data_IF_915130679253
#
_entry.id   IF_915130679253
#
_cell.length_a   1.000
_cell.length_b   1.000
_cell.length_c   1.000
_cell.angle_alpha   90.00
_cell.angle_beta   90.00
_cell.angle_gamma   90.00
#
_symmetry.space_group_name_H-M   'P 1'
#
loop_
_entity.id
_entity.type
_entity.pdbx_description
1 polymer ?
#
# COMPACT_ATOMS: atom_id res chain seq x y z
N UNK A 1 -18.65 -7.12 -2.01
CA UNK A 1 -17.48 -8.05 -1.85
C UNK A 1 -16.21 -7.02 -1.35
N UNK A 2 -15.23 -7.01 -0.39
CA UNK A 2 -14.45 -6.25 -0.28
C UNK A 2 -13.29 -6.10 -1.00
N UNK A 3 -11.89 -5.20 -0.64
CA UNK A 3 -10.79 -5.43 -1.13
C UNK A 3 -10.22 -6.97 -1.20
N UNK A 4 -9.94 -7.50 0.22
CA UNK A 4 -9.85 -8.30 0.79
C UNK A 4 -10.21 -9.80 0.39
N UNK A 5 -9.65 -10.81 0.62
CA UNK A 5 -10.58 -12.17 0.39
C UNK A 5 -11.70 -12.52 1.50
N UNK A 6 -12.63 -12.88 1.17
CA UNK A 6 -13.87 -13.45 1.72
C UNK A 6 -13.36 -14.98 2.84
N UNK A 7 -12.54 -14.94 3.42
CA UNK A 7 -11.61 -15.15 4.44
C UNK A 7 -10.80 -14.95 5.43
N UNK A 8 -10.84 -13.66 5.47
CA UNK A 8 -9.98 -13.27 5.93
C UNK A 8 -8.38 -13.26 6.08
N UNK A 9 -8.09 -12.77 5.02
CA UNK A 9 -6.47 -13.11 3.85
C UNK A 9 -6.90 -12.02 2.77
N UNK A 10 -5.18 -11.49 2.18
CA UNK A 10 -5.03 -10.75 1.31
C UNK A 10 -5.97 -11.24 0.12
N UNK A 11 -6.02 -10.20 -1.02
CA UNK A 11 -6.62 -10.67 -2.47
C UNK A 11 -6.14 -10.14 -3.16
N UNK A 12 -4.94 -11.15 -4.02
CA UNK A 12 -3.75 -10.07 -4.92
C UNK A 12 -5.10 -9.87 -6.47
N UNK A 13 -5.89 -10.42 -5.72
CA UNK A 13 -7.30 -10.45 -7.79
C UNK A 13 -7.38 -9.19 -7.20
N UNK A 14 -8.10 -8.41 -6.07
CA UNK A 14 -8.22 -6.88 -6.39
C UNK A 14 -6.79 -5.90 -7.43
N UNK A 15 -6.03 -6.60 -7.84
CA UNK A 15 -5.27 -5.64 -8.64
C UNK A 15 -6.35 -5.59 -10.09
N UNK A 16 -6.67 -6.65 -10.55
CA UNK A 16 -7.77 -6.90 -11.61
C UNK A 16 -8.30 -5.79 -12.35
N UNK A 17 -8.47 -4.74 -11.51
CA UNK A 17 -9.46 -4.05 -11.65
C UNK A 17 -8.78 -2.53 -11.78
N UNK A 18 -7.66 -2.49 -12.04
CA UNK A 18 -6.19 -1.49 -12.43
C UNK A 18 -4.76 -1.45 -13.08
N UNK A 19 -4.81 -2.39 -13.99
CA UNK A 19 -4.10 -3.23 -14.62
C UNK A 19 -3.01 -2.45 -15.16
N UNK A 20 -2.88 -0.64 -14.54
CA UNK A 20 -1.77 -0.30 -14.95
C UNK A 20 -0.86 -0.44 -13.56
N UNK A 21 -0.53 -1.10 -12.97
CA UNK A 21 -0.04 -1.74 -11.51
C UNK A 21 0.65 -3.24 -12.23
N UNK A 22 -0.05 -3.70 -12.67
CA UNK A 22 0.14 -5.40 -12.70
C UNK A 22 1.56 -5.66 -13.25
N UNK A 23 2.47 -4.90 -13.71
CA UNK A 23 4.10 -4.98 -13.68
C UNK A 23 4.55 -4.70 -12.03
N UNK A 24 4.45 -3.80 -11.34
CA UNK A 24 4.88 -3.87 -9.99
C UNK A 24 4.02 -4.82 -9.57
N UNK A 25 3.01 -5.28 -9.55
CA UNK A 25 2.24 -6.56 -8.71
C UNK A 25 2.65 -7.68 -9.00
N UNK A 26 2.90 -7.97 -10.32
CA UNK A 26 3.60 -9.32 -11.07
C UNK A 26 4.99 -9.35 -10.23
N UNK A 27 5.80 -8.26 -10.21
CA UNK A 27 6.74 -8.46 -9.62
C UNK A 27 7.39 -8.96 -8.19
N UNK A 28 6.81 -7.95 -7.30
CA UNK A 28 5.88 -8.16 -5.60
C UNK A 28 5.43 -9.63 -5.81
N UNK A 29 4.60 -9.63 -6.33
CA UNK A 29 3.41 -11.08 -5.93
C UNK A 29 3.51 -12.51 -6.74
N UNK A 30 3.95 -12.43 -7.26
CA UNK A 30 4.44 -13.39 -8.75
C UNK A 30 5.76 -13.93 -8.79
N UNK A 31 6.82 -12.73 -9.01
CA UNK A 31 8.06 -13.64 -8.93
C UNK A 31 8.81 -13.08 -8.11
N UNK A 32 8.39 -12.33 -6.69
CA UNK A 32 9.09 -11.96 -5.38
C UNK A 32 10.45 -11.39 -5.80
N UNK A 33 10.28 -10.12 -6.62
CA UNK A 33 11.55 -9.12 -6.86
C UNK A 33 11.46 -8.13 -6.12
N UNK A 34 11.11 -7.90 -5.07
CA UNK A 34 10.37 -6.69 -4.68
C UNK A 34 11.40 -5.63 -4.60
N UNK A 35 12.71 -5.68 -4.86
CA UNK A 35 13.82 -4.51 -5.26
C UNK A 35 13.30 -4.24 -6.82
N UNK A 36 13.07 -5.00 -7.37
CA UNK A 36 12.61 -5.01 -9.05
C UNK A 36 10.85 -4.26 -9.29
N UNK A 37 10.44 -5.02 -8.72
CA UNK A 37 8.94 -4.04 -8.23
C UNK A 37 9.22 -2.90 -7.75
N UNK A 38 9.50 -2.17 -6.78
CA UNK A 38 10.16 -0.72 -6.07
C UNK A 38 10.37 -0.34 -7.43
N UNK A 39 11.58 -0.67 -8.06
CA UNK A 39 11.95 0.65 -9.06
C UNK A 39 11.65 0.45 -10.52
N UNK A 40 10.34 -0.62 -10.85
CA UNK A 40 9.29 -0.40 -11.67
C UNK A 40 8.16 0.72 -11.32
N UNK A 41 7.95 0.30 -10.04
CA UNK A 41 6.95 1.76 -9.79
C UNK A 41 7.65 3.39 -9.63
N UNK A 42 8.43 2.72 -9.04
CA UNK A 42 8.94 4.46 -8.73
C UNK A 42 9.26 4.95 -10.58
N UNK A 43 9.99 4.17 -11.18
CA UNK A 43 10.35 4.47 -12.48
C UNK A 43 8.72 5.20 -13.52
N UNK A 44 7.93 4.34 -13.13
CA UNK A 44 6.48 4.92 -13.63
C UNK A 44 6.15 6.08 -12.87
N UNK A 45 6.06 6.62 -11.92
CA UNK A 45 5.97 7.73 -10.99
C UNK A 45 6.79 8.64 -11.54
N UNK A 46 8.00 8.92 -11.51
CA UNK A 46 8.93 9.91 -11.79
C UNK A 46 8.91 10.22 -13.36
N UNK A 47 7.89 9.15 -14.20
CA UNK A 47 7.67 9.42 -15.42
C UNK A 47 6.49 10.24 -15.47
N UNK A 48 5.67 10.45 -14.22
CA UNK A 48 4.10 11.02 -14.46
C UNK A 48 3.29 10.17 -14.60
N UNK A 49 3.67 8.70 -15.14
CA UNK A 49 2.19 8.53 -15.43
C UNK A 49 0.88 7.67 -14.32
N UNK A 50 0.96 8.06 -13.18
CA UNK A 50 -0.26 7.96 -12.46
C UNK A 50 -0.74 9.62 -11.65
N UNK A 51 0.42 10.45 -12.54
CA UNK A 51 -0.45 11.97 -12.32
C UNK A 51 0.74 13.08 -11.68
N UNK A 52 0.79 14.32 -11.68
CA UNK A 52 2.07 14.95 -11.54
C UNK A 52 2.78 15.57 -10.00
N UNK A 53 1.27 14.78 -9.24
CA UNK A 53 1.36 14.90 -7.60
C UNK A 53 1.69 13.23 -6.87
N UNK A 54 1.88 12.64 -7.94
CA UNK A 54 2.17 11.34 -6.90
C UNK A 54 3.62 10.63 -6.34
N UNK A 55 4.36 11.29 -6.73
CA UNK A 55 5.63 11.88 -6.32
C UNK A 55 6.13 11.88 -5.08
N UNK A 56 4.90 12.99 -4.64
CA UNK A 56 5.31 13.55 -3.71
C UNK A 56 4.12 12.54 -2.65
N UNK A 57 3.19 12.02 -2.90
CA UNK A 57 2.07 11.08 -2.30
C UNK A 57 3.07 9.66 -1.59
N UNK A 58 3.29 9.08 -2.80
CA UNK A 58 4.09 8.29 -2.88
C UNK A 58 5.21 8.49 -1.61
N UNK A 59 6.29 9.43 -1.34
CA UNK A 59 7.11 9.53 -0.68
C UNK A 59 6.83 10.33 0.67
N UNK A 60 5.72 11.14 0.92
CA UNK A 60 5.01 11.31 2.07
C UNK A 60 4.43 10.68 2.75
N UNK A 61 4.07 9.50 2.06
CA UNK A 61 3.91 7.78 2.47
C UNK A 61 4.74 7.32 3.31
N UNK A 62 5.81 6.60 2.33
CA UNK A 62 6.62 6.75 2.77
C UNK A 62 7.46 6.82 4.18
N UNK A 63 7.46 8.14 4.70
CA UNK A 63 7.86 8.94 5.77
C UNK A 63 6.34 8.67 6.89
N UNK A 64 5.58 8.99 6.88
CA UNK A 64 4.18 9.00 7.56
C UNK A 64 3.94 7.62 8.18
N UNK A 65 4.22 6.24 6.94
CA UNK A 65 4.11 5.52 7.88
C UNK A 65 4.77 4.34 8.54
N UNK A 66 6.37 4.91 8.60
CA UNK A 66 7.43 4.63 8.68
C UNK A 66 8.38 3.67 8.30
N UNK A 67 7.60 3.20 6.99
CA UNK A 67 8.09 2.67 6.04
C UNK A 67 9.40 2.26 5.84
N UNK A 68 10.69 3.33 5.87
CA UNK A 68 11.56 3.42 5.89
C UNK A 68 12.58 2.44 7.51
N UNK A 69 11.50 2.82 8.06
CA UNK A 69 12.25 2.42 9.40
C UNK A 69 11.71 0.64 9.73
N UNK A 70 10.72 0.34 9.30
CA UNK A 70 10.14 -1.11 9.14
C UNK A 70 11.13 -2.36 8.91
N UNK A 71 10.61 -3.15 9.78
CA UNK A 71 11.31 -4.58 9.56
C UNK A 71 11.39 -5.37 8.41
N UNK A 72 10.71 -4.47 7.98
CA UNK A 72 10.84 -5.87 5.94
C UNK A 72 12.07 -5.67 5.50
N UNK A 73 12.19 -6.52 5.03
CA UNK A 73 13.66 -7.07 3.95
C UNK A 73 12.59 -7.32 2.61
N UNK A 74 13.93 -7.55 1.44
CA UNK A 74 13.49 -7.85 0.19
C UNK A 74 12.44 -9.12 0.22
N UNK A 75 13.22 -10.26 1.26
CA UNK A 75 12.80 -11.77 1.36
C UNK A 75 11.36 -11.99 2.22
N UNK A 76 10.89 -10.59 2.64
CA UNK A 76 9.82 -10.85 3.27
C UNK A 76 8.62 -11.52 2.21
N UNK A 77 7.70 -12.36 3.14
CA UNK A 77 6.55 -12.78 2.97
C UNK A 77 5.56 -12.01 2.94
N UNK A 78 4.65 -12.53 2.12
CA UNK A 78 2.93 -11.91 2.31
C UNK A 78 2.63 -12.61 3.51
N UNK A 79 2.77 -13.13 4.27
CA UNK A 79 2.43 -13.91 5.51
C UNK A 79 3.00 -13.37 6.97
N UNK A 80 4.34 -12.45 6.30
CA UNK A 80 5.43 -11.41 7.25
C UNK A 80 3.98 -10.12 7.41
N UNK A 81 4.05 -9.75 6.33
CA UNK A 81 2.97 -8.70 5.36
C UNK A 81 1.82 -8.81 6.43
N UNK A 82 0.96 -9.73 6.16
CA UNK A 82 -0.21 -9.94 7.04
C UNK A 82 -0.16 -9.85 8.62
N UNK A 83 1.07 -10.51 9.03
CA UNK A 83 0.94 -10.44 10.52
C UNK A 83 0.92 -8.96 11.34
N UNK A 84 1.84 -7.76 10.08
CA UNK A 84 2.19 -7.02 10.12
C UNK A 84 0.64 -6.11 10.08
N UNK A 85 0.09 -6.35 9.43
CA UNK A 85 -1.08 -5.87 8.98
C UNK A 85 -2.49 -6.34 10.38
N UNK A 86 -2.31 -7.62 10.89
CA UNK A 86 -2.82 -7.70 12.20
C UNK A 86 -2.39 -7.15 13.14
N UNK A 87 -1.16 -6.86 13.59
CA UNK A 87 -0.01 -5.94 14.47
C UNK A 87 -0.82 -4.72 15.05
N UNK A 88 -1.26 -4.06 13.57
CA UNK A 88 -1.30 -2.40 13.22
C UNK A 88 -2.68 -2.06 12.93
N UNK A 89 -3.42 -3.46 12.84
CA UNK A 89 -4.70 -2.65 12.78
C UNK A 89 -5.48 -4.04 13.32
N UNK A 90 -5.20 -5.00 13.41
CA UNK A 90 -6.55 -6.23 13.58
C UNK A 90 -6.88 -6.85 12.52
N UNK A 91 -7.17 -7.73 12.68
CA UNK A 91 -7.38 -8.91 11.23
C UNK A 91 -8.63 -8.50 11.16
N UNK A 92 -9.75 -8.46 11.54
CA UNK A 92 -10.66 -7.76 10.86
C UNK A 92 -11.19 -6.81 10.39
N UNK A 93 -10.45 -5.68 10.50
CA UNK A 93 -10.34 -4.05 10.61
C UNK A 93 -9.71 -4.18 8.68
N UNK A 94 -8.77 -4.71 8.80
CA UNK A 94 -7.92 -4.69 7.45
C UNK A 94 -8.24 -5.48 6.09
N UNK A 95 -8.62 -7.05 6.81
CA UNK A 95 -9.65 -7.94 6.21
C UNK A 95 -11.56 -7.33 5.43
N UNK A 96 -11.56 -6.25 6.51
CA UNK A 96 -13.29 -5.89 6.27
C UNK A 96 -13.13 -4.61 5.49
N UNK A 97 -11.20 -4.27 4.90
CA UNK A 97 -11.59 -3.15 3.91
C UNK A 97 -12.32 -3.19 2.78
N UNK A 98 -12.78 -2.25 2.22
CA UNK A 98 -13.95 -2.01 0.61
C UNK A 98 -15.17 -2.70 1.15
N UNK A 99 -15.17 -3.22 1.56
CA UNK A 99 -16.60 -4.02 2.20
C UNK A 99 -17.87 -3.04 2.53
N UNK A 100 -19.13 -3.35 3.36
CA UNK A 100 -20.47 -3.15 3.76
C UNK A 100 -19.91 -2.92 5.31
N UNK A 101 -18.71 -3.15 5.51
CA UNK A 101 -18.34 -3.38 7.19
C UNK A 101 -17.18 -2.28 7.38
N UNK A 102 -16.77 -1.66 6.26
CA UNK A 102 -15.40 -0.66 6.53
C UNK A 102 -16.48 0.29 7.24
N UNK A 103 -15.29 0.81 8.22
CA UNK A 103 -15.80 2.15 8.71
C UNK A 103 -15.39 3.18 8.19
N UNK A 104 -16.49 4.39 8.24
CA UNK A 104 -16.63 5.77 7.78
C UNK A 104 -15.22 6.25 7.27
N UNK A 105 -14.71 6.47 8.46
CA UNK A 105 -13.64 6.88 8.82
C UNK A 105 -12.07 6.09 8.29
N UNK A 106 -12.45 5.07 7.54
CA UNK A 106 -11.33 3.87 6.98
C UNK A 106 -11.70 4.16 5.57
N UNK A 107 -12.07 5.61 4.66
CA UNK A 107 -12.13 5.51 3.39
C UNK A 107 -11.58 6.42 2.70
N UNK A 108 -11.31 6.08 1.28
CA UNK A 108 -10.57 7.59 1.03
C UNK A 108 -11.15 9.12 1.06
N UNK A 109 -10.30 9.80 1.61
CA UNK A 109 -10.81 11.17 1.88
C UNK A 109 -11.34 11.34 3.34
N UNK A 110 -11.36 10.45 4.48
CA UNK A 110 -12.28 10.30 5.49
C UNK A 110 -11.12 10.90 6.87
N UNK A 111 -9.97 11.23 6.35
CA UNK A 111 -8.45 11.78 6.78
C UNK A 111 -8.66 13.13 7.15
N UNK A 112 -7.68 13.64 8.11
CA UNK A 112 -7.55 15.31 8.43
C UNK A 112 -7.36 15.47 7.07
N UNK A 113 -8.17 16.88 6.69
CA UNK A 113 -7.95 18.11 5.32
C UNK A 113 -6.29 17.84 5.22
N UNK A 114 -6.04 17.55 3.58
CA UNK A 114 -4.74 18.34 2.80
C UNK A 114 -5.19 18.63 2.41
N UNK A 115 -3.75 19.47 1.57
CA UNK A 115 -4.30 21.07 0.51
C UNK A 115 -4.13 20.49 -0.95
N UNK A 116 -4.03 19.33 -0.67
CA UNK A 116 -3.76 18.11 -2.23
C UNK A 116 -2.37 18.55 -2.87
N UNK A 117 -1.25 18.94 -2.66
CA UNK A 117 -0.22 19.25 -3.11
C UNK A 117 1.07 19.44 -2.27
N UNK A 118 0.89 19.22 -0.92
CA UNK A 118 2.19 19.20 -0.04
C UNK A 118 2.01 17.63 0.67
N UNK A 119 1.91 16.71 0.05
CA UNK A 119 1.42 14.93 0.34
C UNK A 119 0.73 14.79 1.02
N UNK A 120 0.96 13.72 2.18
CA UNK A 120 -0.04 13.99 3.22
C UNK A 120 1.17 13.91 4.65
N UNK A 121 0.87 14.63 5.67
CA UNK A 121 1.46 15.04 6.46
C UNK A 121 0.82 14.24 8.20
N UNK A 122 0.02 13.27 8.14
CA UNK A 122 -0.68 12.43 8.98
C UNK A 122 -1.15 11.37 8.72
N UNK A 123 -0.86 10.51 9.75
CA UNK A 123 -1.55 8.70 9.29
C UNK A 123 -3.09 8.89 9.35
N UNK A 124 -3.57 9.68 9.59
CA UNK A 124 -5.41 9.90 9.05
C UNK A 124 -5.88 9.77 8.12
N UNK A 125 -4.97 10.50 7.14
CA UNK A 125 -4.77 10.59 5.64
C UNK A 125 -4.24 9.27 4.77
N UNK A 126 -3.19 8.72 5.32
CA UNK A 126 -2.77 8.01 4.75
C UNK A 126 -3.20 5.84 5.03
N UNK A 127 -4.10 6.27 6.35
CA UNK A 127 -4.89 4.96 6.60
C UNK A 127 -5.60 4.22 5.55
N UNK A 128 -6.55 4.96 5.17
CA UNK A 128 -7.42 4.34 3.76
C UNK A 128 -6.19 3.46 2.82
N UNK A 129 -5.21 4.00 2.31
CA UNK A 129 -4.48 3.37 1.47
C UNK A 129 -3.46 2.00 2.25
N UNK A 130 -2.79 1.81 3.37
CA UNK A 130 -2.45 1.26 4.31
C UNK A 130 -3.41 0.05 4.33
N UNK A 131 -4.45 0.53 4.67
CA UNK A 131 -5.81 -0.56 4.43
C UNK A 131 -6.02 -1.03 3.23
N UNK A 132 -6.22 -0.76 2.37
CA UNK A 132 -5.86 -1.23 0.92
C UNK A 132 -4.49 -2.13 0.65
N UNK A 133 -3.31 -1.56 0.94
CA UNK A 133 -2.21 -2.37 0.75
C UNK A 133 -2.16 -3.71 1.57
N UNK A 134 -2.72 -3.63 3.15
CA UNK A 134 -2.96 -4.95 3.50
C UNK A 134 -4.30 -5.64 3.10
N UNK A 135 -5.05 -4.93 2.66
CA UNK A 135 -6.11 -5.90 2.04
C UNK A 135 -5.74 -6.46 0.63
N UNK A 136 -5.02 -6.12 -0.36
CA UNK A 136 -4.36 -6.48 -1.49
C UNK A 136 -3.53 -6.77 -1.80
N UNK A 137 -2.57 -7.05 -0.31
CA UNK A 137 -1.56 -7.57 -0.82
C UNK A 137 0.14 -7.04 -0.63
N UNK A 138 0.15 -6.26 -0.90
CA UNK A 138 1.09 -4.83 -1.09
C UNK A 138 1.92 -4.61 -0.02
N UNK A 139 1.57 -4.53 0.90
CA UNK A 139 2.13 -3.75 2.26
C UNK A 139 3.67 -4.03 2.39
N UNK A 140 3.88 -5.38 2.23
CA UNK A 140 5.57 -5.19 2.22
C UNK A 140 6.49 -4.96 1.00
N UNK A 141 5.58 -4.63 -0.08
CA UNK A 141 5.96 -4.05 -1.43
C UNK A 141 6.13 -2.91 -1.11
N UNK A 142 5.52 -2.13 -0.69
CA UNK A 142 5.28 -0.71 -0.54
C UNK A 142 6.22 -0.23 0.47
N UNK A 143 6.68 -1.17 1.64
CA UNK A 143 7.80 -0.51 2.24
C UNK A 143 9.24 -0.78 1.37
N UNK A 144 9.12 -1.75 0.91
CA UNK A 144 10.73 -1.63 0.21
C UNK A 144 10.92 -1.08 -1.12
N UNK A 145 9.43 -0.53 -1.96
CA UNK A 145 9.97 0.72 -2.68
C UNK A 145 10.13 1.84 -2.00
N UNK A 146 9.74 1.95 -0.46
CA UNK A 146 10.54 3.37 -0.12
C UNK A 146 11.76 2.98 0.34
N UNK A 147 12.10 2.10 0.70
CA UNK A 147 13.38 1.85 1.26
C UNK A 147 14.41 1.54 0.28
N UNK A 148 13.91 1.49 -1.40
CA UNK A 148 15.00 1.23 -2.16
C UNK A 148 15.26 2.92 -2.52
N UNK A 149 13.91 3.72 -2.46
CA UNK A 149 13.13 4.97 -3.48
C UNK A 149 13.84 6.38 -2.80
N UNK A 150 12.99 6.43 -1.44
CA UNK A 150 12.87 7.93 -0.83
C UNK A 150 13.39 8.02 0.57
N UNK A 151 14.51 6.71 1.15
CA UNK A 151 14.49 6.91 2.85
C UNK A 151 16.57 7.44 2.88
#
# INVERSE_FOLDING_TARGET
SGFAAGVGRTNPRSWCVVPEFMPYMHECLVTRDLKKAAWLQYNATQAGKFGPLTAEFDGSYCFVEGHCTSEFSAETSLEEAERACDKRFGREVWTGYGSLRSPEGDKPGAGQPYNGFDGFNHTSQTRPYVLAACAMGNFHCDAIYCKETYC
#
